data_IF_534498605950
#
_entry.id   IF_534498605950
#
_cell.length_a   1.000
_cell.length_b   1.000
_cell.length_c   1.000
_cell.angle_alpha   90.00
_cell.angle_beta   90.00
_cell.angle_gamma   90.00
#
_symmetry.space_group_name_H-M   'P 1'
#
loop_
_entity.id
_entity.type
_entity.pdbx_description
1 polymer ?
#
# COMPACT_ATOMS: atom_id res chain seq x y z
N UNK A 1 5.79 13.55 5.09
CA UNK A 1 6.35 13.55 6.49
C UNK A 1 5.60 14.55 7.35
N UNK A 2 5.37 15.84 6.97
CA UNK A 2 4.81 16.88 7.39
C UNK A 2 3.71 16.99 8.11
N UNK A 3 2.96 15.68 8.89
CA UNK A 3 2.03 15.24 9.19
C UNK A 3 2.47 14.66 10.73
N UNK A 4 3.84 14.51 10.85
CA UNK A 4 4.73 13.68 11.72
C UNK A 4 4.06 12.25 11.85
N UNK A 5 3.61 11.41 10.74
CA UNK A 5 3.21 9.97 10.49
C UNK A 5 4.20 9.18 11.13
N UNK A 6 4.58 8.31 11.85
CA UNK A 6 5.34 7.07 12.65
C UNK A 6 5.30 5.97 11.02
N UNK A 7 4.63 5.86 10.22
CA UNK A 7 4.29 4.69 9.10
C UNK A 7 3.77 5.40 8.17
N UNK A 8 3.86 4.47 7.25
CA UNK A 8 3.35 5.37 5.67
C UNK A 8 3.00 3.36 5.37
N UNK A 9 2.28 3.71 3.78
CA UNK A 9 2.06 2.30 3.11
C UNK A 9 1.52 2.66 2.21
N UNK A 10 0.79 1.34 1.42
CA UNK A 10 0.08 0.39 0.29
C UNK A 10 -0.81 0.50 0.72
N UNK A 11 -2.33 0.74 -0.06
CA UNK A 11 -3.37 -0.82 -0.45
C UNK A 11 -3.43 -0.65 -1.39
N UNK A 12 -4.18 -1.97 -1.48
CA UNK A 12 -4.56 -2.39 -2.82
C UNK A 12 -6.56 -2.79 -2.70
N UNK A 13 -7.02 -1.84 -3.30
CA UNK A 13 -8.63 -1.94 -3.00
C UNK A 13 -9.26 -2.17 -4.54
N UNK A 14 -10.42 -2.69 -4.70
CA UNK A 14 -11.27 -2.67 -5.72
C UNK A 14 -11.68 -1.29 -5.99
N UNK A 15 -11.79 -1.36 -7.42
CA UNK A 15 -12.27 -0.17 -8.10
C UNK A 15 -13.46 0.14 -7.90
N UNK A 16 -14.19 1.36 -7.80
CA UNK A 16 -15.57 1.83 -7.80
C UNK A 16 -15.69 3.20 -8.83
N UNK A 17 -16.95 3.46 -9.03
CA UNK A 17 -17.18 4.48 -9.46
C UNK A 17 -16.34 6.09 -8.71
N UNK A 18 -16.34 5.74 -7.30
CA UNK A 18 -15.88 6.94 -6.10
C UNK A 18 -14.14 6.54 -6.42
N UNK A 19 -13.25 7.30 -6.28
CA UNK A 19 -11.69 7.44 -6.49
C UNK A 19 -11.34 6.84 -4.82
N UNK A 20 -10.73 5.63 -4.90
CA UNK A 20 -10.03 5.30 -3.87
C UNK A 20 -11.52 5.00 -2.53
N UNK A 21 -12.32 4.53 -2.71
CA UNK A 21 -13.49 4.42 -2.18
C UNK A 21 -13.95 2.67 -1.99
N UNK A 22 -13.37 1.95 -2.97
CA UNK A 22 -13.48 0.56 -3.07
C UNK A 22 -13.25 -0.47 -1.64
N UNK A 23 -13.66 -1.51 -1.11
CA UNK A 23 -12.75 -2.28 0.06
C UNK A 23 -12.05 -2.78 -0.68
N UNK A 24 -10.97 -2.61 0.67
CA UNK A 24 -9.57 -2.82 0.82
C UNK A 24 -9.26 -4.56 1.07
N UNK A 25 -8.47 -4.87 -0.18
CA UNK A 25 -8.06 -6.17 -0.53
C UNK A 25 -6.81 -6.04 0.30
N UNK A 26 -5.91 -5.70 0.61
CA UNK A 26 -4.53 -6.06 1.21
C UNK A 26 -3.66 -4.91 1.47
N UNK A 27 -3.77 -4.55 2.91
CA UNK A 27 -2.31 -3.14 2.82
C UNK A 27 -1.33 -3.98 3.43
N UNK A 28 0.30 -3.04 2.99
CA UNK A 28 1.14 -3.20 3.43
C UNK A 28 1.73 -2.12 4.33
N UNK A 29 2.38 -2.16 5.50
CA UNK A 29 2.94 -0.86 6.34
C UNK A 29 4.82 -0.82 6.34
N UNK A 30 4.87 0.70 6.57
CA UNK A 30 6.20 0.49 6.75
C UNK A 30 6.59 1.47 7.36
N UNK A 31 8.12 1.41 8.32
CA UNK A 31 8.39 2.64 9.41
C UNK A 31 8.06 3.74 8.67
N UNK A 32 8.16 4.72 9.22
CA UNK A 32 9.30 6.33 8.75
C UNK A 32 10.42 6.54 9.51
N UNK A 33 11.60 6.36 8.81
CA UNK A 33 12.65 6.35 10.00
C UNK A 33 13.65 7.67 9.93
N UNK A 34 13.97 8.06 11.29
CA UNK A 34 14.47 9.31 11.32
C UNK A 34 15.72 9.38 10.00
N UNK A 35 15.54 10.99 9.23
CA UNK A 35 16.03 11.13 8.25
C UNK A 35 15.40 10.36 6.75
N UNK A 36 14.55 10.04 6.89
CA UNK A 36 13.85 9.76 6.02
C UNK A 36 13.28 11.36 4.75
N UNK A 37 13.92 10.90 3.33
CA UNK A 37 13.67 12.08 2.74
C UNK A 37 12.06 11.53 1.95
N UNK A 38 11.21 12.31 1.12
CA UNK A 38 10.36 11.70 -0.03
C UNK A 38 10.82 10.49 -0.49
N UNK A 39 11.73 11.06 -1.51
CA UNK A 39 12.29 9.58 -1.80
C UNK A 39 12.15 8.25 -1.39
N UNK A 40 12.60 8.58 0.08
CA UNK A 40 13.78 7.31 0.28
C UNK A 40 12.49 6.37 0.93
N UNK A 41 11.22 7.17 1.54
CA UNK A 41 10.33 6.49 2.03
C UNK A 41 9.33 6.57 0.58
N UNK A 42 9.08 6.67 -0.39
CA UNK A 42 8.23 6.48 -1.46
C UNK A 42 9.11 5.47 -1.88
N UNK A 43 10.38 4.92 -1.76
CA UNK A 43 11.17 3.84 -2.57
C UNK A 43 10.51 2.70 -1.22
N UNK A 44 10.76 2.56 -0.24
CA UNK A 44 10.56 1.53 0.49
C UNK A 44 8.90 1.11 0.82
N UNK A 45 7.84 2.24 0.15
CA UNK A 45 6.58 2.02 0.10
C UNK A 45 6.32 1.18 -1.27
N UNK A 46 6.65 1.70 -2.19
CA UNK A 46 7.05 1.07 -3.36
C UNK A 46 8.01 -0.26 -3.45
N UNK A 47 8.24 -0.34 -2.86
CA UNK A 47 9.05 -1.97 -2.78
C UNK A 47 7.89 -2.85 -1.89
N UNK A 48 7.17 -2.21 -0.91
CA UNK A 48 6.08 -3.03 -0.30
C UNK A 48 4.78 -3.09 -1.73
N UNK A 49 4.61 -1.96 -2.37
CA UNK A 49 3.20 -2.46 -3.81
C UNK A 49 3.99 -3.42 -4.10
N UNK A 50 5.07 -3.92 -5.09
CA UNK A 50 5.68 -4.76 -5.50
C UNK A 50 5.63 -6.15 -5.20
N UNK A 51 5.65 -5.74 -3.54
CA UNK A 51 5.22 -7.56 -3.42
C UNK A 51 3.40 -7.67 -2.62
N UNK A 52 3.02 -6.54 -2.41
CA UNK A 52 1.48 -6.65 -1.86
C UNK A 52 0.52 -6.96 -3.06
N UNK A 53 1.00 -6.09 -4.19
CA UNK A 53 0.11 -6.14 -5.40
C UNK A 53 -0.28 -8.08 -5.96
N UNK A 54 0.47 -8.55 -6.20
CA UNK A 54 0.58 -10.02 -6.80
C UNK A 54 0.30 -11.00 -5.64
N UNK A 55 0.24 -10.53 -4.62
CA UNK A 55 -0.36 -11.54 -3.60
C UNK A 55 -1.80 -11.31 -3.75
N UNK A 56 -2.41 -9.86 -3.43
CA UNK A 56 -3.77 -9.55 -3.14
C UNK A 56 -4.24 -9.81 -4.74
N UNK A 57 -3.54 -10.03 -5.78
CA UNK A 57 -4.44 -11.19 -7.33
C UNK A 57 -4.65 -12.26 -6.75
N UNK A 58 -3.41 -13.11 -6.40
CA UNK A 58 -3.79 -14.54 -5.79
C UNK A 58 -4.67 -14.71 -5.14
N UNK A 59 -4.53 -14.24 -3.78
CA UNK A 59 -5.80 -14.36 -2.75
C UNK A 59 -7.35 -14.07 -3.25
N UNK A 60 -7.13 -13.18 -4.20
CA UNK A 60 -8.51 -12.62 -4.70
C UNK A 60 -9.07 -14.17 -6.36
N UNK A 61 -7.76 -14.70 -6.88
CA UNK A 61 -8.22 -15.54 -7.82
C UNK A 61 -8.48 -17.18 -6.74
N UNK A 62 -8.02 -16.95 -5.74
CA UNK A 62 -7.81 -18.29 -5.14
C UNK A 62 -9.11 -18.29 -4.23
N UNK A 63 -10.15 -17.38 -4.19
CA UNK A 63 -10.99 -17.23 -3.33
C UNK A 63 -12.22 -17.30 -4.27
N UNK A 64 -12.14 -17.32 -4.90
CA UNK A 64 -12.83 -17.53 -6.69
C UNK A 64 -13.49 -15.61 -6.83
N UNK A 65 -13.52 -15.48 -8.15
CA UNK A 65 -13.76 -14.00 -8.27
C UNK A 65 -15.67 -14.28 -8.21
#
# INVERSE_FOLDING_TARGET
MEAGCRVAGASVHRVTADLDHGPILAQAVVPVLPGDGEQTLAARVLAQEHLLYPRAIEALLRQGL
#
